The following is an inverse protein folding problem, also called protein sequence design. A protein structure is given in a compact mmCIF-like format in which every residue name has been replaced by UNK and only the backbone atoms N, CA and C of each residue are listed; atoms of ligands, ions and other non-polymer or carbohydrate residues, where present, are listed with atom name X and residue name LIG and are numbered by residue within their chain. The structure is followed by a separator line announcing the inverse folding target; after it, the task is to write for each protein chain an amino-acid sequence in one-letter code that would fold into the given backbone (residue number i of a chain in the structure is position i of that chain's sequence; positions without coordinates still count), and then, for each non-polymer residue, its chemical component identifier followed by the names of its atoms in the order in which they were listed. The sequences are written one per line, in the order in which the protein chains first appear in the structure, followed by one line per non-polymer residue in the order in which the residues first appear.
data_IF_316613526687
#
_entry.id   IF_316613526687
#
_cell.length_a   1.000
_cell.length_b   1.000
_cell.length_c   1.000
_cell.angle_alpha   90.00
_cell.angle_beta   90.00
_cell.angle_gamma   90.00
#
_symmetry.space_group_name_H-M   'P 1'
#
loop_
_entity.id
_entity.type
_entity.pdbx_description
1 polymer ?
#
# COMPACT_ATOMS: atom_id res chain seq x y z
N UNK A 1 -13.06 9.64 -3.97
CA UNK A 1 -12.30 11.20 -4.45
C UNK A 1 -13.87 11.77 -5.05
N UNK A 2 -14.30 13.00 -4.24
CA UNK A 2 -15.28 13.83 -5.05
C UNK A 2 -14.28 14.84 -5.92
N UNK A 3 -14.54 14.38 -7.09
CA UNK A 3 -13.75 15.62 -8.22
C UNK A 3 -14.56 17.29 -8.29
N UNK A 4 -14.07 18.08 -7.10
CA UNK A 4 -14.65 18.94 -6.88
C UNK A 4 -14.14 19.51 -8.13
N UNK A 5 -13.59 19.55 -9.12
CA UNK A 5 -12.71 20.89 -10.21
C UNK A 5 -11.62 21.29 -9.91
N UNK A 6 -11.13 21.66 -8.19
CA UNK A 6 -10.30 22.43 -7.65
C UNK A 6 -8.86 21.55 -7.78
N UNK A 7 -8.52 22.18 -9.11
CA UNK A 7 -6.81 20.87 -8.90
C UNK A 7 -5.66 21.46 -8.22
N UNK A 8 -5.34 23.36 -8.30
CA UNK A 8 -5.34 23.53 -7.50
C UNK A 8 -4.79 23.78 -5.90
N UNK A 9 -6.37 23.30 -5.21
CA UNK A 9 -6.02 23.13 -4.30
C UNK A 9 -5.95 21.73 -3.41
N UNK A 10 -6.73 20.74 -4.30
CA UNK A 10 -6.15 19.46 -4.53
C UNK A 10 -4.43 19.09 -4.68
N UNK A 11 -3.69 19.84 -5.32
CA UNK A 11 -2.20 19.87 -5.52
C UNK A 11 -1.76 19.97 -3.94
N UNK A 12 -2.07 21.31 -3.72
CA UNK A 12 -1.80 21.98 -2.36
C UNK A 12 -1.87 21.09 -1.18
N UNK A 13 -3.07 20.12 -1.07
CA UNK A 13 -3.30 19.11 -0.06
C UNK A 13 -2.64 18.48 -0.21
N UNK A 14 -2.32 17.62 -1.44
CA UNK A 14 -1.43 16.35 -1.68
C UNK A 14 -0.12 17.02 -1.16
N UNK A 15 0.63 17.93 -1.52
CA UNK A 15 1.68 18.53 -1.32
C UNK A 15 2.24 18.40 -0.04
N UNK A 16 1.74 19.20 1.06
CA UNK A 16 1.04 19.50 2.29
C UNK A 16 0.77 17.82 3.09
N UNK A 17 0.51 16.93 2.33
CA UNK A 17 0.29 15.47 3.20
C UNK A 17 1.62 14.61 2.75
N UNK A 18 2.30 14.98 1.52
CA UNK A 18 3.72 14.36 1.09
C UNK A 18 4.46 15.03 2.65
N UNK A 19 4.69 16.03 2.66
CA UNK A 19 5.70 16.91 3.52
C UNK A 19 5.21 16.10 5.06
N UNK A 20 4.10 16.16 5.45
CA UNK A 20 3.96 15.99 6.59
C UNK A 20 4.32 14.36 6.93
N UNK A 21 4.01 13.39 6.06
CA UNK A 21 4.16 12.44 6.08
C UNK A 21 5.52 11.81 6.01
N UNK A 22 6.53 12.72 4.93
CA UNK A 22 8.18 12.20 5.15
C UNK A 22 8.90 13.05 6.13
N UNK A 23 8.26 14.09 6.52
CA UNK A 23 8.91 14.96 7.79
C UNK A 23 8.82 15.05 9.05
N UNK A 24 7.45 15.50 9.10
CA UNK A 24 6.74 15.27 11.00
C UNK A 24 6.66 14.11 10.84
N UNK A 25 5.87 13.17 10.44
CA UNK A 25 5.30 11.53 11.14
C UNK A 25 6.05 10.71 11.84
N UNK A 26 7.64 11.06 11.06
CA UNK A 26 8.38 9.96 11.98
C UNK A 26 8.63 10.27 13.35
N UNK A 27 8.47 11.58 13.73
CA UNK A 27 8.65 12.00 14.94
C UNK A 27 7.63 11.72 15.75
N UNK A 28 6.57 11.69 15.42
CA UNK A 28 4.95 11.26 16.26
C UNK A 28 4.82 9.99 16.74
N UNK A 29 5.16 8.91 16.03
CA UNK A 29 4.86 7.36 15.70
C UNK A 29 6.14 6.78 15.67
N UNK A 30 6.14 5.47 16.36
CA UNK A 30 7.07 4.50 16.35
C UNK A 30 7.53 3.68 15.15
N UNK A 31 6.08 3.47 14.13
CA UNK A 31 5.72 2.36 13.65
C UNK A 31 5.45 3.56 12.48
N UNK A 32 6.02 4.21 11.69
CA UNK A 32 5.60 5.23 10.79
C UNK A 32 5.07 4.32 9.40
N UNK A 33 5.51 3.45 9.08
CA UNK A 33 4.95 2.13 7.88
C UNK A 33 3.62 1.72 7.90
N UNK A 34 2.91 2.09 9.44
CA UNK A 34 1.65 1.37 9.63
C UNK A 34 0.29 1.36 8.79
N UNK A 35 0.46 3.12 7.82
CA UNK A 35 -0.28 3.08 6.85
C UNK A 35 0.56 3.40 5.38
N UNK A 36 -0.34 2.51 4.60
CA UNK A 36 -0.02 2.45 3.08
C UNK A 36 0.00 4.09 2.48
N UNK A 37 0.92 4.96 2.42
CA UNK A 37 1.56 6.10 1.55
C UNK A 37 1.39 5.69 -0.08
N UNK A 38 1.35 4.47 -0.38
CA UNK A 38 1.80 4.38 -2.02
C UNK A 38 0.38 5.30 -3.05
N UNK A 39 -0.63 5.17 -2.37
CA UNK A 39 -2.13 5.78 -3.19
C UNK A 39 -1.28 7.87 -3.04
N UNK A 40 -0.69 8.09 -2.06
CA UNK A 40 -0.18 9.68 -2.07
C UNK A 40 0.73 9.77 -3.49
N UNK A 41 1.76 9.07 -3.44
CA UNK A 41 2.58 9.08 -4.70
C UNK A 41 2.26 8.93 -6.24
N UNK A 42 1.31 7.95 -5.79
CA UNK A 42 0.62 7.83 -7.06
C UNK A 42 0.19 8.80 -7.65
N UNK A 43 -0.47 9.29 -6.65
CA UNK A 43 -1.03 11.44 -7.34
C UNK A 43 -0.58 12.41 -7.32
N UNK A 44 0.89 11.64 -7.03
CA UNK A 44 1.88 12.98 -6.90
C UNK A 44 2.70 13.14 -8.42
N UNK A 45 2.40 11.49 -8.72
CA UNK A 45 3.08 11.15 -9.74
C UNK A 45 4.56 10.69 -9.51
N UNK A 46 4.78 10.63 -8.38
CA UNK A 46 6.38 9.54 -7.97
C UNK A 46 6.26 8.27 -7.60
N UNK A 47 6.14 7.94 -9.34
CA UNK A 47 6.30 6.35 -9.09
C UNK A 47 7.09 5.61 -8.34
N UNK A 48 8.34 6.28 -8.59
CA UNK A 48 9.58 5.37 -7.53
C UNK A 48 9.10 5.13 -6.07
N UNK A 49 8.84 6.55 -5.38
CA UNK A 49 8.22 6.57 -4.39
C UNK A 49 6.97 6.06 -3.95
N UNK A 50 6.29 5.69 -4.96
CA UNK A 50 5.16 4.73 -4.52
C UNK A 50 5.38 3.39 -4.73
N UNK A 51 6.15 3.00 -5.34
CA UNK A 51 6.69 1.61 -5.38
C UNK A 51 7.55 1.03 -4.13
N UNK A 52 8.22 2.23 -4.02
CA UNK A 52 8.99 1.73 -2.61
C UNK A 52 8.37 1.94 -1.44
N UNK A 53 7.26 2.46 -1.07
CA UNK A 53 5.99 2.89 -0.02
C UNK A 53 5.32 1.25 -0.35
N UNK A 54 5.21 0.37 -1.43
CA UNK A 54 4.17 -0.54 -1.31
C UNK A 54 4.92 -1.61 -1.00
N UNK A 55 6.33 -1.49 -1.50
CA UNK A 55 7.47 -2.79 -0.93
C UNK A 55 7.49 -2.48 0.57
N UNK A 56 7.61 -1.24 1.37
CA UNK A 56 7.57 -1.42 2.55
C UNK A 56 6.50 -1.86 3.29
N UNK A 57 5.29 -1.61 2.48
CA UNK A 57 4.01 -2.25 3.28
C UNK A 57 4.04 -3.54 3.00
N UNK A 58 4.38 -4.13 2.23
CA UNK A 58 4.67 -5.60 2.14
C UNK A 58 5.76 -6.17 2.71
N UNK A 59 6.67 -5.36 2.92
CA UNK A 59 7.73 -5.89 3.97
C UNK A 59 7.59 -5.89 5.73
N UNK A 60 6.88 -5.45 6.10
CA UNK A 60 5.85 -5.12 7.32
C UNK A 60 4.45 -6.41 7.68
N UNK A 61 4.16 -6.87 6.50
CA UNK A 61 2.93 -7.39 7.08
C UNK A 61 1.85 -6.98 6.58
N UNK A 62 1.80 -5.51 6.21
CA UNK A 62 0.62 -4.96 6.00
C UNK A 62 -0.30 -5.56 4.71
N UNK A 63 -0.75 -6.87 4.78
CA UNK A 63 -1.64 -7.02 3.49
C UNK A 63 -2.87 -6.79 3.52
N UNK A 64 -3.95 -6.00 4.21
CA UNK A 64 -5.12 -5.50 4.39
C UNK A 64 -5.77 -4.69 2.99
N UNK A 65 -7.15 -5.68 2.76
CA UNK A 65 -6.68 -4.94 1.72
C UNK A 65 -5.88 -4.53 -0.08
N UNK A 66 -5.52 -5.52 0.21
CA UNK A 66 -3.99 -5.39 -1.15
C UNK A 66 -4.87 -5.66 -2.22
N UNK A 67 -6.11 -6.63 -2.58
CA UNK A 67 -6.80 -6.93 -3.55
C UNK A 67 -7.30 -5.72 -4.02
N UNK A 68 -7.91 -5.10 -2.86
CA UNK A 68 -8.92 -4.16 -3.33
C UNK A 68 -7.81 -2.84 -4.05
N UNK A 69 -7.67 -2.39 -3.11
CA UNK A 69 -6.13 -1.29 -3.46
C UNK A 69 -5.74 -1.47 -5.30
N UNK A 70 -5.21 -2.36 -4.86
CA UNK A 70 -4.05 -2.77 -6.14
C UNK A 70 -4.51 -2.96 -7.67
N UNK A 71 -6.06 -3.55 -7.43
CA UNK A 71 -6.91 -3.35 -8.78
C UNK A 71 -7.51 -1.82 -8.60
N UNK A 72 -7.34 -0.51 -8.29
CA UNK A 72 -8.20 0.51 -8.24
C UNK A 72 -7.52 1.15 -9.78
N UNK A 73 -7.88 1.89 -10.51
CA UNK A 73 -7.72 2.45 -11.77
C UNK A 73 -6.17 3.08 -11.78
N UNK A 74 -6.07 4.40 -10.75
CA UNK A 74 -4.59 4.87 -10.14
C UNK A 74 -3.57 3.77 -9.88
N UNK A 75 -3.65 2.74 -9.72
CA UNK A 75 -2.90 1.84 -10.06
C UNK A 75 -2.15 1.36 -11.23
N UNK A 76 -2.59 1.57 -12.07
CA UNK A 76 -2.44 0.89 -13.64
C UNK A 76 -0.98 1.76 -13.92
N UNK A 77 -0.14 3.09 -12.98
CA UNK A 77 0.97 3.70 -13.69
C UNK A 77 1.92 2.25 -12.78
N UNK A 78 1.99 1.51 -12.11
CA UNK A 78 2.59 0.44 -11.44
C UNK A 78 2.13 -0.99 -11.80
N UNK A 79 1.28 -1.01 -13.03
CA UNK A 79 1.41 -2.84 -13.51
C UNK A 79 2.32 -3.14 -14.84
N UNK A 80 2.25 -3.90 -14.51
CA UNK A 80 3.91 -4.59 -15.09
C UNK A 80 5.13 -4.10 -14.57
N UNK A 81 5.36 -2.68 -13.67
CA UNK A 81 6.68 -2.69 -13.29
C UNK A 81 7.35 -4.13 -12.44
N UNK A 82 8.67 -4.24 -12.59
CA UNK A 82 8.87 -5.45 -12.33
C UNK A 82 8.87 -6.00 -10.47
N UNK A 83 9.26 -4.92 -9.98
CA UNK A 83 9.12 -4.50 -8.52
C UNK A 83 7.97 -4.59 -7.70
N UNK A 84 6.74 -4.08 -8.71
CA UNK A 84 5.98 -3.85 -8.07
C UNK A 84 5.22 -5.50 -7.97
N UNK A 85 5.31 -5.53 -9.22
CA UNK A 85 4.58 -7.27 -9.56
C UNK A 85 5.42 -8.33 -8.73
N UNK A 86 6.62 -8.16 -8.28
CA UNK A 86 7.35 -8.99 -7.69
C UNK A 86 6.98 -8.82 -5.40
N UNK A 87 6.61 -7.66 -5.59
CA UNK A 87 6.17 -7.47 -4.25
C UNK A 87 4.97 -7.79 -4.14
N UNK A 88 3.93 -7.91 -5.32
CA UNK A 88 2.10 -8.31 -5.38
C UNK A 88 2.86 -10.20 -5.11
N UNK A 89 3.59 -11.07 -5.91
CA UNK A 89 3.91 -11.99 -5.98
C UNK A 89 3.91 -12.91 -4.35
N UNK A 90 4.96 -11.23 -3.45
CA UNK A 90 4.90 -11.99 -2.07
C UNK A 90 3.68 -11.85 -1.16
N UNK A 91 2.66 -10.97 -1.40
CA UNK A 91 1.74 -11.10 -1.08
C UNK A 91 0.75 -11.91 -0.94
N UNK A 92 0.57 -12.61 -2.30
CA UNK A 92 -0.32 -13.49 -3.13
C UNK A 92 0.47 -15.28 -1.83
N UNK A 93 1.38 -15.12 -2.35
CA UNK A 93 2.37 -16.52 -1.33
C UNK A 93 1.56 -16.69 0.20
N UNK A 94 2.37 -15.24 0.95
CA UNK A 94 1.64 -15.29 2.09
C UNK A 94 0.79 -15.23 2.34
N UNK A 95 -0.74 -14.66 1.41
CA UNK A 95 -2.18 -15.00 1.43
C UNK A 95 -2.10 -16.70 1.41
N UNK A 96 -1.92 -17.69 0.70
CA UNK A 96 -1.62 -18.89 0.43
C UNK A 96 -0.94 -19.63 1.38
N UNK A 97 0.04 -19.34 2.51
CA UNK A 97 0.32 -19.81 3.30
C UNK A 97 -0.64 -19.52 4.56
N UNK A 98 -1.14 -18.44 4.87
CA UNK A 98 -1.71 -18.41 6.10
C UNK A 98 -3.11 -18.80 5.72
N UNK A 99 -3.84 -19.27 4.43
CA UNK A 99 -5.18 -20.08 4.11
C UNK A 99 -4.47 -21.74 4.18
N UNK A 100 -3.30 -22.12 4.12
CA UNK A 100 -3.45 -23.48 4.02
C UNK A 100 -2.93 -23.77 5.79
N UNK A 101 -2.20 -22.99 6.73
CA UNK A 101 -1.91 -22.66 7.87
C UNK A 101 -3.59 -22.75 8.65
N UNK A 102 -4.74 -22.15 8.37
CA UNK A 102 -6.07 -21.73 8.84
C UNK A 102 -6.84 -23.21 8.95
N UNK A 103 -6.49 -24.24 7.28
CA UNK A 103 -6.97 -25.54 7.36
C UNK A 103 -6.35 -26.22 7.71
N UNK A 104 -5.00 -26.51 8.15
CA UNK A 104 -4.16 -27.12 9.41
C UNK A 104 -4.98 -27.22 10.60
N UNK A 105 -4.93 -25.75 11.22
CA UNK A 105 -5.82 -25.27 12.64
C UNK A 105 -6.90 -25.97 12.72
N UNK A 106 -8.01 -25.84 11.70
CA UNK A 106 -9.30 -26.55 11.34
C UNK A 106 -9.43 -27.62 11.50
N UNK A 107 -7.88 -28.31 10.73
CA UNK A 107 -8.41 -30.55 10.86
C UNK A 107 -7.64 -30.62 12.48
N UNK A 108 -6.80 -29.81 12.80
CA UNK A 108 -6.25 -30.62 14.36
C UNK A 108 -7.51 -30.04 15.50
N UNK A 109 -8.22 -29.06 15.30
CA UNK A 109 -9.10 -28.19 16.52
C UNK A 109 -10.21 -29.32 16.83
N UNK A 110 -10.56 -30.54 15.97
CA UNK A 110 -11.59 -31.09 16.45
C UNK A 110 -13.07 -30.90 16.23
N UNK A 111 -14.18 -31.16 15.93
CA UNK A 111 -15.61 -30.72 15.87
C UNK A 111 -15.95 -30.19 17.49
#
# INVERSE_FOLDING_TARGET
MMRTGDEALGQALLDMTIEYIENELPNYIEHPYRYDYTGCYLASGDLEKAISAFETTVDHGHYSGWWIFTNLPWFEPLRGEPRFEAALQRVRDEMTAQRENLARIDATAGP
#
